data_IF_357763377924
#
_entry.id   IF_357763377924
#
_cell.length_a   1.000
_cell.length_b   1.000
_cell.length_c   1.000
_cell.angle_alpha   90.00
_cell.angle_beta   90.00
_cell.angle_gamma   90.00
#
_symmetry.space_group_name_H-M   'P 1'
#
loop_
_entity.id
_entity.type
_entity.pdbx_description
1 polymer ?
#
# COMPACT_ATOMS: atom_id res chain seq x y z
N UNK A 1 6.17 9.28 0.76
CA UNK A 1 6.91 9.51 1.27
C UNK A 1 6.56 9.12 2.46
N UNK A 2 7.25 8.42 3.43
CA UNK A 2 7.11 7.87 4.82
C UNK A 2 8.82 8.10 5.65
N UNK A 3 8.62 8.51 6.85
CA UNK A 3 9.96 8.87 7.78
C UNK A 3 9.53 8.13 9.25
N UNK A 4 10.48 7.11 10.10
CA UNK A 4 10.28 7.23 10.70
C UNK A 4 11.38 7.40 11.91
N UNK A 5 11.24 7.91 12.47
CA UNK A 5 12.09 8.85 14.05
C UNK A 5 12.12 8.60 14.97
N UNK A 6 13.15 7.21 15.72
CA UNK A 6 12.85 6.63 16.44
C UNK A 6 14.26 6.09 17.51
N UNK A 7 15.30 6.49 16.96
CA UNK A 7 16.93 7.16 16.87
C UNK A 7 17.62 8.02 16.99
N UNK A 8 18.88 8.40 16.73
CA UNK A 8 19.78 9.17 16.44
C UNK A 8 19.63 9.51 14.41
N UNK A 9 19.31 8.27 14.11
CA UNK A 9 19.01 8.44 12.54
C UNK A 9 17.49 7.68 12.20
N UNK A 10 16.84 8.79 11.13
CA UNK A 10 15.62 8.43 11.11
C UNK A 10 15.73 7.67 9.81
N UNK A 11 15.14 6.41 9.65
CA UNK A 11 14.97 5.58 8.92
C UNK A 11 13.64 6.64 7.49
N UNK A 12 14.09 6.93 6.08
CA UNK A 12 13.17 7.15 5.63
C UNK A 12 13.15 6.94 3.88
N UNK A 13 12.16 6.25 3.58
CA UNK A 13 11.45 5.75 2.10
C UNK A 13 11.69 6.64 0.96
N UNK A 14 12.39 5.76 -0.20
CA UNK A 14 12.03 6.62 -0.89
C UNK A 14 11.02 6.99 -1.53
N UNK A 15 10.87 8.41 -2.44
CA UNK A 15 9.53 8.75 -3.34
C UNK A 15 8.83 7.66 -3.83
N UNK A 16 7.78 7.14 -4.21
CA UNK A 16 6.62 6.54 -4.56
C UNK A 16 6.02 7.03 -5.81
N UNK A 17 5.62 6.94 -6.78
CA UNK A 17 4.60 7.42 -7.67
C UNK A 17 3.02 6.90 -7.28
N UNK A 18 2.34 8.26 -6.73
CA UNK A 18 0.92 8.01 -6.16
C UNK A 18 -0.20 8.49 -7.31
N UNK A 19 0.36 8.69 -8.04
CA UNK A 19 -0.82 9.51 -9.64
C UNK A 19 0.21 10.57 -10.29
N UNK A 20 -1.14 10.85 -10.91
CA UNK A 20 -1.02 12.25 -11.93
C UNK A 20 -2.54 12.03 -12.42
N UNK A 21 -2.96 13.26 -13.31
CA UNK A 21 -4.19 13.42 -14.21
C UNK A 21 -4.52 12.29 -15.06
N UNK A 22 -3.99 11.73 -14.93
CA UNK A 22 -4.34 9.82 -16.47
C UNK A 22 -4.61 9.15 -15.28
N UNK A 23 -3.69 8.77 -13.94
CA UNK A 23 -3.89 7.55 -13.61
C UNK A 23 -3.58 7.61 -12.22
N UNK A 24 -4.03 6.74 -11.23
CA UNK A 24 -3.38 6.53 -10.16
C UNK A 24 -3.68 4.94 -9.36
N UNK A 25 -2.46 4.88 -8.55
CA UNK A 25 -1.83 3.93 -7.64
C UNK A 25 -2.87 3.77 -6.39
N UNK A 26 -3.35 3.04 -5.98
CA UNK A 26 -3.76 3.26 -4.89
C UNK A 26 -3.55 2.11 -3.99
N UNK A 27 -3.21 0.97 -4.33
CA UNK A 27 -2.70 0.17 -3.31
C UNK A 27 -1.13 0.01 -3.49
N UNK A 28 -0.80 0.09 -2.10
CA UNK A 28 0.69 0.46 -1.71
C UNK A 28 1.09 -0.51 -0.54
N UNK A 29 2.08 -1.42 -0.20
CA UNK A 29 2.53 -2.55 0.86
C UNK A 29 3.68 -1.39 1.46
N UNK A 30 4.18 -0.82 2.37
CA UNK A 30 5.23 -0.21 3.02
C UNK A 30 5.92 -1.25 4.07
N UNK A 31 7.24 -1.80 3.51
CA UNK A 31 8.10 -2.40 3.85
C UNK A 31 9.18 -1.97 4.81
N UNK A 32 8.83 -2.20 6.14
CA UNK A 32 9.84 -2.27 7.51
C UNK A 32 10.88 -2.96 7.39
N UNK A 33 12.31 -2.35 7.36
CA UNK A 33 13.23 -3.24 7.32
C UNK A 33 13.66 -3.49 8.33
N UNK A 34 14.11 -4.25 9.33
CA UNK A 34 14.32 -4.64 10.53
C UNK A 34 15.98 -5.29 10.29
N UNK A 35 16.86 -5.16 11.51
CA UNK A 35 18.19 -5.28 11.70
C UNK A 35 18.07 -5.69 13.09
N UNK A 36 18.15 -6.72 13.70
CA UNK A 36 18.28 -7.16 15.59
C UNK A 36 17.22 -6.34 15.51
N UNK A 37 16.38 -6.14 15.44
CA UNK A 37 15.35 -5.70 15.82
C UNK A 37 15.33 -3.80 15.82
N UNK A 38 16.19 -3.76 15.03
CA UNK A 38 16.27 -1.82 14.71
C UNK A 38 15.69 -1.35 13.32
N UNK A 39 15.02 -1.00 13.07
CA UNK A 39 14.23 -0.07 12.10
C UNK A 39 15.37 0.28 11.11
N UNK A 40 15.97 -0.39 10.31
CA UNK A 40 17.13 0.69 9.02
C UNK A 40 16.62 0.92 7.71
N UNK A 41 15.55 0.70 7.14
CA UNK A 41 14.77 0.93 6.01
C UNK A 41 13.08 0.88 5.64
N UNK A 42 12.75 1.39 5.17
CA UNK A 42 11.56 1.71 3.90
C UNK A 42 11.31 1.61 2.96
N UNK A 43 10.94 0.36 2.45
CA UNK A 43 10.78 0.44 0.83
C UNK A 43 9.13 0.17 0.98
N UNK A 44 8.63 0.90 -0.35
CA UNK A 44 7.51 0.62 -1.20
C UNK A 44 7.54 -0.18 -2.30
N UNK A 45 6.53 -1.16 -1.99
CA UNK A 45 5.70 -2.08 -2.98
C UNK A 45 4.71 -1.52 -3.50
N UNK A 46 4.39 -1.48 -4.79
CA UNK A 46 2.90 -1.51 -5.52
C UNK A 46 2.43 -2.80 -6.05
N UNK A 47 1.26 -2.95 -6.05
CA UNK A 47 0.78 -4.10 -6.66
C UNK A 47 1.39 -4.75 -7.88
N UNK A 48 1.52 -5.94 -8.43
CA UNK A 48 2.02 -6.03 -9.30
C UNK A 48 1.28 -6.12 -10.96
N UNK A 49 1.19 -6.03 -12.04
CA UNK A 49 0.22 -5.86 -13.10
C UNK A 49 -0.22 -7.10 -13.18
N UNK A 50 -0.40 -8.35 -12.96
CA UNK A 50 -1.26 -9.29 -12.81
C UNK A 50 -2.73 -8.70 -12.08
N UNK A 51 -2.58 -8.04 -10.77
CA UNK A 51 -3.51 -7.70 -10.09
C UNK A 51 -4.54 -6.83 -10.99
N UNK A 52 -4.27 -6.19 -12.68
CA UNK A 52 -5.03 -5.52 -13.45
C UNK A 52 -5.63 -6.49 -13.98
N UNK A 53 -5.31 -7.91 -13.96
CA UNK A 53 -6.30 -8.55 -15.22
C UNK A 53 -7.56 -8.81 -14.66
N UNK A 54 -8.44 -9.10 -16.04
CA UNK A 54 -10.07 -8.55 -15.83
C UNK A 54 -10.63 -7.30 -15.58
N UNK A 55 -9.64 -6.46 -15.29
CA UNK A 55 -10.73 -4.84 -15.00
C UNK A 55 -10.59 -4.31 -16.16
N UNK A 56 -11.54 -3.37 -16.58
CA UNK A 56 -11.16 -2.68 -18.30
C UNK A 56 -10.52 -1.15 -17.40
N UNK A 57 -10.94 -0.91 -16.09
CA UNK A 57 -10.34 0.64 -15.40
C UNK A 57 -8.70 0.77 -15.45
N UNK A 58 -8.18 -0.63 -15.16
CA UNK A 58 -7.26 -0.62 -14.38
C UNK A 58 -5.81 -1.05 -15.58
N UNK A 59 -4.86 -0.44 -15.43
CA UNK A 59 -3.94 -0.44 -16.65
C UNK A 59 -2.22 -1.05 -15.76
N UNK A 60 -2.00 -1.31 -16.52
CA UNK A 60 -0.17 -1.96 -15.66
C UNK A 60 0.72 -0.59 -16.26
N UNK A 61 1.26 -0.01 -15.33
CA UNK A 61 1.90 0.97 -15.53
C UNK A 61 3.60 1.19 -15.66
N UNK A 62 4.32 0.71 -16.21
CA UNK A 62 5.82 0.84 -16.51
C UNK A 62 6.16 -0.95 -16.02
N UNK A 63 5.11 -2.06 -15.78
CA UNK A 63 5.43 -3.45 -15.85
C UNK A 63 5.76 -3.13 -13.85
N UNK A 64 5.66 -2.64 -13.63
CA UNK A 64 5.78 -2.08 -11.56
C UNK A 64 4.49 -2.14 -10.86
N UNK A 65 3.68 -1.33 -11.71
CA UNK A 65 2.49 -1.31 -10.75
C UNK A 65 1.17 -1.06 -11.89
N UNK A 66 0.11 -1.75 -10.77
CA UNK A 66 -1.41 -2.20 -11.43
C UNK A 66 -2.04 -0.24 -10.79
N UNK A 67 -2.63 0.54 -11.73
CA UNK A 67 -3.00 1.74 -11.80
C UNK A 67 -4.56 1.99 -11.96
N UNK A 68 -5.40 3.03 -11.85
CA UNK A 68 -6.52 3.33 -12.48
C UNK A 68 -6.46 4.75 -13.03
N UNK A 69 -6.89 4.63 -14.06
CA UNK A 69 -7.30 5.83 -14.76
C UNK A 69 -8.21 6.79 -14.12
N UNK A 70 -7.26 7.65 -13.44
CA UNK A 70 -8.20 8.79 -12.55
C UNK A 70 -9.30 9.24 -13.14
N UNK A 71 -10.18 9.77 -14.64
CA UNK A 71 -11.35 9.60 -14.71
C UNK A 71 -12.53 8.01 -14.11
N UNK A 72 -12.15 7.01 -13.89
CA UNK A 72 -12.74 6.01 -13.73
C UNK A 72 -13.15 6.48 -11.92
N UNK A 73 -12.54 6.93 -11.21
CA UNK A 73 -11.99 7.57 -9.91
C UNK A 73 -13.30 8.31 -9.81
N UNK A 74 -14.10 8.34 -8.04
CA UNK A 74 -15.16 8.57 -7.90
C UNK A 74 -15.48 10.24 -7.87
N UNK A 75 -14.29 10.66 -7.48
CA UNK A 75 -13.50 11.93 -7.25
C UNK A 75 -13.63 12.37 -8.88
N UNK A 76 -13.73 12.05 -9.62
CA UNK A 76 -13.39 12.52 -11.27
C UNK A 76 -14.84 11.99 -11.78
N UNK A 77 -15.62 11.53 -11.47
CA UNK A 77 -17.18 11.07 -12.01
C UNK A 77 -17.36 9.64 -12.55
N UNK A 78 -16.20 9.15 -12.08
CA UNK A 78 -16.34 7.36 -12.00
C UNK A 78 -16.82 6.38 -11.06
N UNK A 79 -17.04 4.86 -11.48
CA UNK A 79 -17.99 4.19 -9.72
C UNK A 79 -16.48 3.97 -8.69
N UNK A 80 -15.63 3.85 -9.67
CA UNK A 80 -14.27 2.93 -8.64
C UNK A 80 -13.51 3.89 -7.69
N UNK A 81 -13.49 3.55 -6.20
CA UNK A 81 -13.07 3.98 -5.17
C UNK A 81 -11.15 3.79 -5.29
N UNK A 82 -10.79 5.31 -5.55
CA UNK A 82 -9.64 5.11 -5.43
C UNK A 82 -8.41 5.74 -4.42
N UNK A 83 -9.43 5.59 -3.43
CA UNK A 83 -9.09 6.09 -2.27
C UNK A 83 -7.54 5.16 -1.85
N UNK A 84 -6.57 5.53 -1.53
CA UNK A 84 -5.23 5.26 -1.23
C UNK A 84 -5.19 4.48 -0.11
N UNK A 85 -4.89 3.05 -0.19
CA UNK A 85 -4.50 1.78 0.73
C UNK A 85 -3.05 1.53 1.10
N UNK A 86 -2.76 1.44 2.11
CA UNK A 86 -1.51 0.99 2.66
C UNK A 86 -1.31 -0.24 3.58
N UNK A 87 -1.01 -0.96 3.05
CA UNK A 87 -0.58 -2.44 3.95
C UNK A 87 0.87 -2.15 4.32
N UNK A 88 1.09 -3.05 5.70
CA UNK A 88 2.44 -3.38 6.09
C UNK A 88 2.60 -4.91 5.94
N UNK A 89 4.36 -4.56 5.57
CA UNK A 89 4.83 -6.00 6.22
C UNK A 89 6.17 -5.73 6.57
N UNK A 90 6.94 -6.71 6.88
CA UNK A 90 8.06 -6.58 7.68
C UNK A 90 9.15 -7.34 7.12
N UNK A 91 10.09 -7.13 7.22
CA UNK A 91 11.96 -8.68 6.83
C UNK A 91 12.48 -7.83 7.75
N UNK A 92 13.65 -8.86 7.65
CA UNK A 92 14.82 -8.64 8.64
C UNK A 92 14.98 -9.42 9.75
N UNK A 93 15.37 -9.06 10.91
CA UNK A 93 15.22 -9.79 11.82
C UNK A 93 14.60 -9.17 13.18
N UNK A 94 14.44 -9.66 14.17
CA UNK A 94 14.18 -8.92 15.44
C UNK A 94 15.15 -8.89 16.66
N UNK A 95 15.55 -8.46 17.39
CA UNK A 95 16.17 -8.54 18.59
C UNK A 95 16.63 -9.42 18.85
N UNK A 96 16.34 -10.52 18.80
CA UNK A 96 16.23 -11.97 19.38
C UNK A 96 17.27 -13.00 17.61
N UNK A 97 17.29 -12.49 16.99
CA UNK A 97 17.49 -12.90 15.88
C UNK A 97 16.50 -13.90 14.93
N UNK A 98 15.52 -13.73 15.12
CA UNK A 98 14.10 -14.76 14.72
C UNK A 98 13.83 -13.35 13.30
N UNK A 99 13.42 -14.47 12.60
CA UNK A 99 13.31 -13.76 11.18
C UNK A 99 11.79 -12.94 10.97
N UNK A 100 11.85 -11.98 10.53
CA UNK A 100 10.43 -11.53 9.82
C UNK A 100 10.87 -11.30 8.35
N UNK A 101 9.81 -12.43 7.90
CA UNK A 101 9.25 -13.11 6.17
C UNK A 101 8.10 -12.36 5.68
N UNK A 102 7.21 -11.91 6.30
CA UNK A 102 6.40 -11.08 5.68
C UNK A 102 6.09 -10.53 4.16
N UNK A 103 7.53 -10.05 4.36
CA UNK A 103 8.11 -9.36 2.64
C UNK A 103 7.68 -10.30 1.41
N UNK A 104 8.42 -11.36 2.27
CA UNK A 104 8.62 -12.75 0.55
C UNK A 104 6.92 -13.11 0.58
N UNK A 105 6.13 -13.06 1.79
CA UNK A 105 4.43 -13.52 1.20
C UNK A 105 4.07 -12.39 1.15
N UNK A 106 4.17 -11.23 0.50
CA UNK A 106 3.83 -9.81 -0.24
C UNK A 106 2.60 -10.41 -0.87
N UNK A 107 3.41 -11.41 -1.63
CA UNK A 107 2.25 -11.22 -3.26
C UNK A 107 1.40 -12.50 -2.52
N UNK A 108 1.07 -13.36 -1.31
CA UNK A 108 0.33 -14.10 -1.15
C UNK A 108 -1.19 -12.85 -0.69
N UNK A 109 -0.02 -11.94 0.55
CA UNK A 109 -0.77 -10.55 1.15
C UNK A 109 -1.82 -10.00 0.17
N UNK A 110 -1.08 -10.10 -1.30
CA UNK A 110 -1.52 -9.01 -2.53
C UNK A 110 -2.85 -9.62 -2.88
N UNK A 111 -2.29 -10.87 -3.17
CA UNK A 111 -3.52 -11.80 -3.98
C UNK A 111 -4.76 -12.15 -2.77
N UNK A 112 -4.51 -11.70 -1.26
CA UNK A 112 -6.26 -12.07 -0.43
C UNK A 112 -6.29 -10.33 -0.62
N UNK A 113 -5.97 -9.38 -1.43
CA UNK A 113 -6.08 -7.88 -1.22
C UNK A 113 -7.41 -7.56 -0.78
N UNK A 114 -6.68 -7.14 0.71
CA UNK A 114 -7.47 -6.75 1.60
C UNK A 114 -8.55 -5.81 1.44
N UNK A 115 -8.05 -5.07 -0.18
CA UNK A 115 -9.02 -3.76 -0.23
C UNK A 115 -10.66 -3.99 -0.03
N UNK A 116 -11.26 -5.48 0.08
CA UNK A 116 -12.54 -5.35 0.05
C UNK A 116 -12.63 -5.47 1.88
N UNK A 117 -12.25 -5.82 2.55
CA UNK A 117 -11.93 -6.36 3.91
C UNK A 117 -11.86 -4.78 4.57
N UNK A 118 -10.28 -4.19 4.20
CA UNK A 118 -10.04 -2.56 4.37
C UNK A 118 -11.18 -1.72 4.25
N UNK A 119 -11.64 -1.61 3.14
CA UNK A 119 -12.81 -0.93 2.47
C UNK A 119 -14.14 -0.96 3.43
N UNK A 120 -14.21 -2.04 3.50
CA UNK A 120 -15.79 -2.72 4.39
C UNK A 120 -15.11 -1.89 5.87
N UNK A 121 -14.54 -2.53 6.33
CA UNK A 121 -13.91 -1.67 7.53
C UNK A 121 -13.39 -0.28 7.88
N UNK A 122 -12.69 0.41 7.10
CA UNK A 122 -13.36 1.80 6.86
C UNK A 122 -14.27 2.09 6.76
N UNK A 123 -15.22 2.00 5.59
CA UNK A 123 -16.51 2.55 5.61
C UNK A 123 -17.43 2.39 7.29
N UNK A 124 -17.24 1.07 7.70
CA UNK A 124 -17.97 0.79 9.48
C UNK A 124 -17.21 1.78 10.36
N UNK A 125 -15.75 1.39 10.00
CA UNK A 125 -15.06 2.58 11.13
C UNK A 125 -15.62 4.14 10.94
N UNK A 126 -15.41 4.55 9.56
CA UNK A 126 -15.50 6.17 9.19
C UNK A 126 -17.20 6.62 9.50
N UNK A 127 -18.09 5.51 8.92
CA UNK A 127 -19.43 5.96 9.03
C UNK A 127 -20.08 6.01 10.68
N UNK A 128 -19.50 5.09 11.33
CA UNK A 128 -19.87 4.97 13.08
C UNK A 128 -19.66 7.02 13.81
N UNK A 129 -18.18 7.42 12.42
CA UNK A 129 -17.93 8.38 13.11
C UNK A 129 -18.46 9.98 12.63
N UNK A 130 -18.81 9.64 11.43
CA UNK A 130 -19.85 10.20 10.11
C UNK A 130 -20.91 10.88 11.32
N UNK A 131 -21.43 10.20 11.62
CA UNK A 131 -22.75 10.43 13.14
C UNK A 131 -22.54 11.53 14.04
N UNK A 132 -21.06 11.16 14.62
CA UNK A 132 -20.51 12.28 15.92
C UNK A 132 -20.61 13.60 15.29
N UNK A 133 -19.77 14.18 14.41
CA UNK A 133 -19.79 15.06 13.96
C UNK A 133 -20.68 15.80 12.61
#
# INVERSE_FOLDING_TARGET
MVAFAGSKYAARSSPVFVGNSSYAITSFTLVLEFHKGTLQDLHWKTGSCSSCSGKSSFVCLREQGCAIKAPNCKGQGGSVDCSIGIQLAFSGTDKHDAVLNSWYEVSKLQQYSLYGLYSDLKNTLTGQYDNIF
#
